data_IF_835685980774
#
_entry.id   IF_835685980774
#
_cell.length_a   1.000
_cell.length_b   1.000
_cell.length_c   1.000
_cell.angle_alpha   90.00
_cell.angle_beta   90.00
_cell.angle_gamma   90.00
#
_symmetry.space_group_name_H-M   'P 1'
#
loop_
_entity.id
_entity.type
_entity.pdbx_description
1 polymer ?
#
# COMPACT_ATOMS: atom_id res chain seq x y z
N UNK A 1 15.20 32.49 3.31
CA UNK A 1 14.60 31.62 1.78
C UNK A 1 14.52 29.94 2.97
N UNK A 2 13.66 29.88 3.14
CA UNK A 2 13.08 28.56 4.25
C UNK A 2 11.78 27.77 4.05
N UNK A 3 11.65 28.05 3.06
CA UNK A 3 10.24 27.17 2.52
C UNK A 3 10.00 26.47 1.53
N UNK A 4 10.88 25.28 0.79
CA UNK A 4 10.72 24.58 0.38
C UNK A 4 10.61 22.99 1.44
N UNK A 5 9.18 23.06 0.62
CA UNK A 5 7.99 21.76 1.44
C UNK A 5 8.30 20.97 0.76
N UNK A 6 9.01 19.46 0.91
CA UNK A 6 8.83 18.85 0.21
C UNK A 6 8.21 17.47 0.84
N UNK A 7 6.28 17.61 0.73
CA UNK A 7 5.90 17.17 1.62
C UNK A 7 4.66 16.45 1.06
N UNK A 8 4.84 16.29 -0.52
CA UNK A 8 3.86 15.62 -0.89
C UNK A 8 4.30 14.20 -2.49
N UNK A 9 5.70 14.38 -2.52
CA UNK A 9 5.78 13.73 -3.27
C UNK A 9 5.69 11.55 -2.84
N UNK A 10 6.19 11.48 -1.88
CA UNK A 10 5.99 10.35 -1.51
C UNK A 10 4.80 9.49 -0.70
N UNK A 11 3.91 10.71 -0.36
CA UNK A 11 2.30 10.29 0.05
C UNK A 11 1.59 10.25 -1.41
N UNK A 12 1.77 11.19 -2.33
CA UNK A 12 1.09 10.48 -3.98
C UNK A 12 1.92 9.19 -4.51
N UNK A 13 3.09 8.76 -3.93
CA UNK A 13 3.63 7.19 -4.46
C UNK A 13 2.64 6.71 -3.56
N UNK A 14 3.07 6.75 -2.14
CA UNK A 14 1.89 5.39 -1.48
C UNK A 14 0.07 5.79 -1.72
N UNK A 15 -0.05 6.66 -2.31
CA UNK A 15 -1.53 6.77 -2.83
C UNK A 15 -1.82 6.05 -4.40
N UNK A 16 -0.97 5.79 -5.06
CA UNK A 16 -0.49 4.81 -6.21
C UNK A 16 -0.49 3.41 -6.11
N UNK A 17 0.77 2.68 -5.40
CA UNK A 17 0.80 1.75 -4.11
C UNK A 17 -0.48 1.24 -3.86
N UNK A 18 -0.94 1.56 -2.76
CA UNK A 18 -2.22 1.26 -1.93
C UNK A 18 -3.36 1.24 -2.84
N UNK A 19 -3.48 2.15 -4.36
CA UNK A 19 -4.54 1.92 -5.01
C UNK A 19 -4.09 0.54 -6.08
N UNK A 20 -2.92 -0.02 -6.30
CA UNK A 20 -2.19 -0.77 -6.90
C UNK A 20 -2.76 -1.63 -6.12
N UNK A 21 -2.48 -2.03 -4.75
CA UNK A 21 -2.49 -3.56 -4.10
C UNK A 21 -4.26 -3.85 -3.80
N UNK A 22 -5.02 -2.77 -3.82
CA UNK A 22 -6.58 -2.90 -4.20
C UNK A 22 -7.47 -3.35 -5.14
N UNK A 23 -6.45 -3.47 -6.31
CA UNK A 23 -6.76 -3.89 -7.37
C UNK A 23 -6.70 -4.89 -7.77
N UNK A 24 -4.84 -5.46 -6.83
CA UNK A 24 -4.43 -6.44 -7.50
C UNK A 24 -3.41 -7.18 -6.20
N UNK A 25 -4.18 -7.44 -5.16
CA UNK A 25 -4.19 -7.96 -4.11
C UNK A 25 -3.04 -9.46 -3.94
N UNK A 26 -2.94 -10.16 -4.83
CA UNK A 26 -2.30 -11.37 -5.02
C UNK A 26 -1.08 -11.00 -5.97
N UNK A 27 -0.95 -10.01 -6.66
CA UNK A 27 0.45 -9.95 -7.39
C UNK A 27 1.59 -9.28 -6.48
N UNK A 28 2.75 -10.26 -6.36
CA UNK A 28 4.11 -10.37 -5.86
C UNK A 28 4.93 -8.78 -5.70
N UNK A 29 4.84 -8.80 -4.99
CA UNK A 29 5.90 -7.50 -4.16
C UNK A 29 7.26 -7.64 -3.19
N UNK A 30 8.25 -6.98 -3.81
CA UNK A 30 9.25 -7.28 -3.11
C UNK A 30 9.95 -6.10 -2.64
N UNK A 31 11.08 -6.18 -1.89
CA UNK A 31 11.98 -5.09 -2.09
C UNK A 31 13.22 -5.39 -2.95
N UNK A 32 13.83 -4.42 -3.77
CA UNK A 32 14.96 -4.39 -4.69
C UNK A 32 16.31 -5.08 -3.91
N UNK A 33 16.73 -6.23 -4.93
CA UNK A 33 17.96 -7.00 -4.36
C UNK A 33 17.58 -7.81 -3.07
N UNK A 34 16.41 -7.84 -2.47
CA UNK A 34 15.54 -8.78 -1.25
C UNK A 34 15.32 -9.86 -2.33
N UNK A 35 16.22 -11.40 -1.70
CA UNK A 35 15.06 -12.32 -2.80
C UNK A 35 13.77 -12.47 -2.24
N UNK A 36 13.34 -12.31 -2.03
CA UNK A 36 11.44 -12.50 -0.68
C UNK A 36 10.87 -11.79 -1.05
N UNK A 37 9.78 -11.95 -1.66
CA UNK A 37 8.21 -11.59 -2.22
C UNK A 37 7.37 -12.43 -1.83
N UNK A 38 6.33 -10.90 -1.62
CA UNK A 38 4.91 -11.40 -0.79
C UNK A 38 3.84 -10.69 -1.52
N UNK A 39 2.70 -11.41 -1.41
CA UNK A 39 1.40 -10.97 -2.36
C UNK A 39 1.26 -9.54 -1.51
N UNK A 40 0.83 -8.25 -2.55
CA UNK A 40 0.80 -7.22 -2.66
C UNK A 40 -0.39 -6.42 -0.99
N UNK A 41 -1.05 -7.50 -0.56
CA UNK A 41 -2.00 -7.20 0.24
C UNK A 41 -1.36 -7.18 1.59
N UNK A 42 -0.16 -8.17 1.65
CA UNK A 42 0.41 -8.63 2.49
C UNK A 42 1.48 -7.99 2.43
N UNK A 43 2.45 -7.56 1.83
CA UNK A 43 3.31 -6.49 2.03
C UNK A 43 3.08 -5.00 2.15
N UNK A 44 1.68 -4.48 1.69
CA UNK A 44 1.20 -3.56 2.14
C UNK A 44 0.58 -3.33 3.80
N UNK A 45 0.38 -4.35 3.81
CA UNK A 45 -0.25 -4.26 5.73
C UNK A 45 1.29 -4.34 6.45
N UNK A 46 2.64 -5.08 6.32
CA UNK A 46 3.15 -4.64 6.82
C UNK A 46 4.01 -3.52 6.52
N UNK A 47 3.92 -2.53 5.51
CA UNK A 47 4.46 -1.69 5.20
C UNK A 47 3.90 -0.81 6.05
N UNK A 48 2.40 -0.47 5.92
CA UNK A 48 1.65 0.38 7.13
C UNK A 48 2.11 -0.14 8.22
N UNK A 49 2.14 -1.34 8.91
CA UNK A 49 1.97 -1.52 10.07
C UNK A 49 3.37 -0.90 10.89
N UNK A 50 4.84 -1.35 9.94
CA UNK A 50 5.86 -0.95 9.97
C UNK A 50 6.03 0.59 9.95
N UNK A 51 5.64 1.80 9.11
CA UNK A 51 5.14 2.81 9.01
C UNK A 51 4.52 3.51 10.37
N UNK A 52 3.39 3.29 11.13
CA UNK A 52 2.73 3.21 12.16
C UNK A 52 3.62 3.02 13.19
N UNK A 53 4.57 1.98 12.98
CA UNK A 53 5.13 1.71 14.85
C UNK A 53 6.46 2.66 14.34
N UNK A 54 7.01 3.16 13.20
CA UNK A 54 8.19 3.64 13.35
C UNK A 54 7.69 5.23 14.05
N UNK A 55 6.76 5.82 12.96
CA UNK A 55 5.97 7.09 13.06
C UNK A 55 5.69 7.36 15.16
N UNK A 56 5.15 6.41 15.97
CA UNK A 56 5.23 6.32 17.24
C UNK A 56 6.87 6.38 18.13
N UNK A 57 7.37 6.20 17.14
CA UNK A 57 9.15 6.27 18.13
C UNK A 57 9.95 7.86 17.82
N UNK A 58 9.59 8.08 16.62
CA UNK A 58 10.11 9.47 16.28
C UNK A 58 9.35 10.50 16.55
N UNK A 59 9.08 11.71 17.59
CA UNK A 59 8.21 12.17 17.64
C UNK A 59 8.64 13.76 17.16
N UNK A 60 9.13 13.78 16.01
CA UNK A 60 9.40 14.59 15.09
C UNK A 60 9.82 13.94 13.86
N UNK A 61 8.71 14.33 12.81
CA UNK A 61 9.10 14.12 11.49
C UNK A 61 7.53 13.90 10.65
N UNK A 62 7.60 15.46 9.98
CA UNK A 62 6.64 15.29 9.06
C UNK A 62 6.14 14.15 7.89
N UNK A 63 6.88 13.40 8.00
CA UNK A 63 7.08 12.59 6.55
C UNK A 63 6.45 11.16 6.40
N UNK A 64 6.44 10.88 7.72
CA UNK A 64 5.92 9.32 7.90
C UNK A 64 4.06 9.67 8.21
N UNK A 65 3.71 10.54 8.51
CA UNK A 65 2.50 10.74 7.99
C UNK A 65 1.86 10.43 6.76
N UNK A 66 2.67 11.57 6.05
CA UNK A 66 2.65 11.40 4.13
C UNK A 66 2.47 10.08 3.61
N UNK A 67 2.82 9.01 4.09
CA UNK A 67 2.66 7.49 3.61
C UNK A 67 1.56 7.14 3.79
N UNK A 68 0.95 7.18 5.05
CA UNK A 68 0.00 6.71 5.73
C UNK A 68 -1.47 7.18 5.23
N UNK A 69 -0.86 8.81 4.89
CA UNK A 69 -2.56 9.42 4.33
C UNK A 69 -2.42 9.48 3.74
N UNK A 70 -1.39 9.04 2.34
CA UNK A 70 -1.25 8.76 0.84
C UNK A 70 -1.86 7.48 0.81
N UNK A 71 -1.50 6.42 1.61
CA UNK A 71 -2.18 5.28 1.16
C UNK A 71 -3.82 5.02 1.43
N UNK A 72 -4.19 5.63 2.35
CA UNK A 72 -5.39 5.56 2.67
C UNK A 72 -6.08 6.29 1.80
N UNK A 73 -5.81 7.69 1.61
CA UNK A 73 -6.30 8.59 0.69
C UNK A 73 -6.16 7.54 -1.09
N UNK A 74 -5.72 6.92 -1.55
CA UNK A 74 -5.56 6.03 -2.54
C UNK A 74 -6.45 5.43 -2.93
N UNK A 75 -6.63 4.80 -1.53
CA UNK A 75 -7.41 3.49 -1.38
C UNK A 75 -9.00 4.02 -1.14
N UNK A 76 -9.35 4.96 -0.94
CA UNK A 76 -10.69 5.87 -0.58
C UNK A 76 -10.51 6.36 -1.74
N UNK A 77 -10.20 6.69 -2.38
CA UNK A 77 -10.47 7.24 -3.97
C UNK A 77 -10.63 6.56 -5.31
N UNK A 78 -10.06 5.27 -4.69
CA UNK A 78 -10.40 4.24 -5.86
C UNK A 78 -11.67 3.01 -5.73
N UNK A 79 -11.67 3.37 -4.44
CA UNK A 79 -13.32 2.92 -4.35
C UNK A 79 -14.42 4.02 -4.37
N UNK A 80 -14.03 5.06 -3.95
CA UNK A 80 -15.02 6.04 -4.65
C UNK A 80 -15.34 5.84 -6.01
N UNK A 81 -14.24 6.54 -6.82
CA UNK A 81 -14.43 6.58 -7.82
C UNK A 81 -15.17 5.17 -9.16
N UNK A 82 -14.19 3.91 -8.20
CA UNK A 82 -15.11 2.70 -9.16
C UNK A 82 -16.60 2.32 -8.90
N UNK A 83 -17.00 2.54 -7.78
CA UNK A 83 -18.35 2.94 -7.19
C UNK A 83 -19.76 3.71 -7.80
N UNK A 84 -18.67 5.06 -8.18
CA UNK A 84 -19.39 6.06 -9.00
C UNK A 84 -19.24 6.24 -10.11
N UNK A 85 -18.41 5.63 -10.69
CA UNK A 85 -18.16 5.70 -12.44
C UNK A 85 -18.31 4.03 -12.80
N UNK A 86 -18.17 3.08 -12.54
CA UNK A 86 -18.19 2.00 -12.84
C UNK A 86 -18.90 0.83 -12.06
N UNK A 87 -20.24 1.49 -11.22
CA UNK A 87 -20.83 0.57 -10.26
C UNK A 87 -19.74 -0.67 -9.68
N UNK A 88 -18.12 -0.86 -9.57
CA UNK A 88 -17.97 -1.49 -8.94
C UNK A 88 -17.37 -1.50 -7.65
N UNK A 89 -18.02 -2.49 -6.61
CA UNK A 89 -17.55 -2.42 -5.33
C UNK A 89 -16.06 -3.52 -5.49
N UNK A 90 -15.19 -2.13 -5.35
CA UNK A 90 -13.47 -2.96 -5.01
C UNK A 90 -13.06 -3.57 -4.20
N UNK A 91 -13.93 -3.24 -2.49
CA UNK A 91 -13.81 -3.98 -1.40
C UNK A 91 -13.63 -5.00 -1.72
N UNK A 92 -15.23 -5.22 -2.09
CA UNK A 92 -15.80 -6.97 -2.65
C UNK A 92 -14.75 -7.61 -3.43
N UNK A 93 -14.27 -7.28 -4.86
CA UNK A 93 -13.71 -7.46 -5.66
C UNK A 93 -12.10 -7.74 -4.98
N UNK A 94 -11.64 -7.03 -3.75
CA UNK A 94 -10.23 -7.00 -3.42
C UNK A 94 -10.44 -8.39 -2.38
N UNK A 95 -11.45 -8.57 -1.73
CA UNK A 95 -12.02 -9.93 -0.94
C UNK A 95 -11.88 -11.09 -1.37
N UNK A 96 -12.88 -11.10 -2.31
CA UNK A 96 -12.87 -12.03 -3.68
C UNK A 96 -12.00 -12.52 -4.29
N UNK A 97 -10.40 -11.44 -4.73
CA UNK A 97 -9.51 -11.94 -5.26
C UNK A 97 -8.31 -12.23 -4.11
N UNK A 98 -8.75 -12.20 -3.02
CA UNK A 98 -7.66 -12.43 -2.04
C UNK A 98 -7.74 -14.11 -1.28
N UNK A 99 -7.25 -15.35 -2.31
CA UNK A 99 -6.98 -16.70 -2.21
C UNK A 99 -6.24 -16.80 -1.51
N UNK A 100 -5.63 -17.74 -0.91
CA UNK A 100 -4.59 -18.14 -0.19
C UNK A 100 -4.76 -20.02 0.27
N UNK A 101 -4.19 -20.47 -1.17
CA UNK A 101 -4.34 -22.22 -0.96
C UNK A 101 -2.93 -22.73 -0.32
N UNK A 102 -2.20 -22.27 -0.28
CA UNK A 102 -0.77 -22.86 0.03
C UNK A 102 0.17 -21.75 -0.09
N UNK A 103 1.33 -22.12 1.19
CA UNK A 103 2.31 -21.25 1.61
C UNK A 103 3.32 -20.04 1.11
N UNK A 104 2.75 -21.19 -1.05
CA UNK A 104 3.87 -20.51 -2.00
C UNK A 104 2.71 -19.30 -2.52
N UNK A 105 1.81 -19.02 -2.20
CA UNK A 105 1.07 -17.71 -2.22
C UNK A 105 0.90 -16.89 -1.17
N UNK A 106 1.73 -17.23 -0.28
CA UNK A 106 2.44 -15.69 0.70
C UNK A 106 3.45 -15.85 0.13
N UNK A 107 4.44 -16.74 0.59
CA UNK A 107 5.87 -16.47 0.32
C UNK A 107 6.65 -16.46 -1.01
N UNK A 108 7.21 -16.43 -1.33
CA UNK A 108 8.25 -16.78 -2.65
C UNK A 108 9.74 -16.01 -2.41
N UNK A 109 10.80 -17.40 -2.61
CA UNK A 109 12.43 -16.89 -2.54
C UNK A 109 12.48 -16.85 -3.69
N UNK A 110 13.37 -16.26 -4.42
CA UNK A 110 14.41 -16.54 -5.38
C UNK A 110 14.74 -14.57 -6.39
N UNK A 111 15.11 -14.74 -7.24
CA UNK A 111 15.00 -13.85 -8.17
C UNK A 111 14.42 -14.09 -9.58
#
# INVERSE_FOLDING_TARGET
NNSYRGVGASGAVSAIIFAYILINPMNFMGVLFIPVWLPAFLFGTIFLLISVSLDKKQSKGINHSAHITGGLYGIAFMVTVFIAFANINLVSEFADKVKIDSIYDLIRIGY
#
